data_IF_872548010445
#
_entry.id   IF_872548010445
#
_cell.length_a   1.000
_cell.length_b   1.000
_cell.length_c   1.000
_cell.angle_alpha   90.00
_cell.angle_beta   90.00
_cell.angle_gamma   90.00
#
_symmetry.space_group_name_H-M   'P 1'
#
loop_
_entity.id
_entity.type
_entity.pdbx_description
1 polymer ?
#
# COMPACT_ATOMS: atom_id res chain seq x y z
N UNK A 1 -12.96 -1.06 -5.22
CA UNK A 1 -12.49 0.39 -5.38
C UNK A 1 -12.08 0.22 -6.83
N UNK A 2 -12.35 1.64 -7.79
CA UNK A 2 -12.04 1.12 -9.20
C UNK A 2 -10.04 1.26 -9.88
N UNK A 3 -10.31 0.84 -11.21
CA UNK A 3 -8.47 1.51 -10.96
C UNK A 3 -8.30 2.93 -10.90
N UNK A 4 -9.47 4.22 -10.70
CA UNK A 4 -8.73 5.14 -10.33
C UNK A 4 -8.14 5.50 -9.05
N UNK A 5 -8.95 4.69 -7.92
CA UNK A 5 -8.51 4.43 -6.70
C UNK A 5 -6.92 4.17 -6.62
N UNK A 6 -6.62 3.34 -7.47
CA UNK A 6 -4.99 2.75 -7.50
C UNK A 6 -3.96 3.42 -7.87
N UNK A 7 -4.42 4.27 -8.89
CA UNK A 7 -4.06 5.56 -9.38
C UNK A 7 -3.16 6.80 -8.49
N UNK A 8 -4.63 7.35 -7.51
CA UNK A 8 -4.51 7.75 -6.81
C UNK A 8 -3.83 7.62 -5.59
N UNK A 9 -4.01 6.19 -5.18
CA UNK A 9 -2.85 5.73 -3.65
C UNK A 9 -1.50 5.46 -4.15
N UNK A 10 -1.11 5.30 -5.65
CA UNK A 10 0.04 5.69 -6.33
C UNK A 10 0.72 6.90 -6.28
N UNK A 11 -0.38 7.96 -6.82
CA UNK A 11 0.79 9.47 -6.95
C UNK A 11 0.65 9.69 -5.79
N UNK A 12 -0.03 9.69 -5.03
CA UNK A 12 0.24 10.18 -3.23
C UNK A 12 1.81 9.44 -2.59
N UNK A 13 1.74 7.94 -2.87
CA UNK A 13 2.70 7.49 -2.79
C UNK A 13 3.98 7.61 -3.00
N UNK A 14 4.16 8.13 -4.32
CA UNK A 14 5.07 8.36 -5.40
C UNK A 14 5.95 9.86 -4.65
N UNK A 15 5.23 10.34 -3.79
CA UNK A 15 5.94 11.37 -2.63
C UNK A 15 7.43 10.93 -1.71
N UNK A 16 6.39 9.84 -1.28
CA UNK A 16 6.81 9.25 -0.28
C UNK A 16 7.83 8.08 -0.72
N UNK A 17 8.17 7.72 -1.46
CA UNK A 17 9.06 6.32 -2.55
C UNK A 17 10.51 7.02 -1.61
N UNK A 18 11.05 8.14 -1.38
CA UNK A 18 12.20 8.41 -0.56
C UNK A 18 12.44 7.98 0.81
N UNK A 19 10.71 8.11 1.52
CA UNK A 19 10.80 7.58 3.31
C UNK A 19 10.64 6.17 3.12
N UNK A 20 10.59 5.38 1.81
CA UNK A 20 10.02 4.23 2.00
C UNK A 20 11.20 3.36 2.84
N UNK A 21 11.10 2.18 3.42
CA UNK A 21 12.22 1.11 3.47
C UNK A 21 12.29 0.52 2.02
N UNK A 22 13.41 -0.17 2.17
CA UNK A 22 14.02 -1.51 1.09
C UNK A 22 12.63 -1.66 0.63
N UNK A 23 12.46 -2.53 1.40
CA UNK A 23 10.98 -3.55 1.30
C UNK A 23 9.97 -2.96 0.69
N UNK A 24 9.29 -2.08 1.20
CA UNK A 24 8.19 -1.11 0.97
C UNK A 24 8.52 -0.27 -0.53
N UNK A 25 9.97 -0.16 -0.85
CA UNK A 25 10.51 0.42 -2.06
C UNK A 25 10.34 -0.18 -3.20
N UNK A 26 10.65 -1.76 -3.33
CA UNK A 26 10.47 -3.15 -3.43
C UNK A 26 8.69 -3.73 -3.82
N UNK A 27 8.31 -3.43 -2.98
CA UNK A 27 6.56 -3.44 -3.20
C UNK A 27 6.05 -2.54 -3.86
N UNK A 28 5.96 -1.40 -3.58
CA UNK A 28 5.55 -0.30 -4.28
C UNK A 28 5.91 -0.18 -5.84
N UNK A 29 7.32 -0.57 -6.64
CA UNK A 29 7.74 -0.44 -7.94
C UNK A 29 6.90 -1.69 -8.79
N UNK A 30 6.82 -3.11 -7.97
CA UNK A 30 5.98 -4.10 -8.40
C UNK A 30 4.53 -3.29 -8.72
N UNK A 31 3.90 -2.68 -7.55
CA UNK A 31 2.35 -2.08 -8.17
C UNK A 31 2.09 -0.69 -8.73
N UNK A 32 3.56 -0.05 -8.73
CA UNK A 32 3.53 0.83 -9.90
C UNK A 32 3.78 -0.13 -11.46
N UNK A 33 4.63 -0.82 -11.26
CA UNK A 33 4.82 -2.13 -12.56
C UNK A 33 3.54 -2.73 -13.44
N UNK A 34 2.53 -2.94 -11.79
CA UNK A 34 1.64 -3.90 -12.43
C UNK A 34 0.32 -2.99 -12.78
N UNK A 35 0.29 -1.66 -12.53
CA UNK A 35 -0.34 -0.35 -13.02
C UNK A 35 -0.10 -0.15 -14.35
N UNK A 36 1.32 -0.42 -14.91
CA UNK A 36 1.72 0.39 -15.98
C UNK A 36 1.13 -0.86 -17.30
N UNK A 37 1.49 -1.99 -16.64
CA UNK A 37 0.38 -2.80 -17.73
C UNK A 37 -0.58 -3.76 -17.58
N UNK A 38 -1.45 -2.29 -16.71
CA UNK A 38 -3.15 -2.27 -17.11
C UNK A 38 -3.66 -3.72 -16.35
N UNK A 39 -2.87 -4.34 -15.26
CA UNK A 39 -3.09 -5.60 -14.88
C UNK A 39 -3.50 -4.97 -13.92
N UNK A 40 -4.98 -5.47 -13.05
CA UNK A 40 -5.88 -5.54 -12.23
C UNK A 40 -5.11 -5.82 -10.76
N UNK A 41 -5.42 -5.19 -9.99
CA UNK A 41 -4.35 -5.56 -8.07
C UNK A 41 -5.57 -6.04 -7.73
N UNK A 42 -5.01 -7.78 -7.60
CA UNK A 42 -5.82 -8.29 -6.02
C UNK A 42 -6.48 -8.09 -5.46
N UNK A 43 -6.90 -8.33 -4.51
CA UNK A 43 -7.69 -7.99 -3.11
C UNK A 43 -6.25 -7.59 -2.27
N UNK A 44 -5.85 -8.29 -1.96
CA UNK A 44 -4.05 -8.05 -0.95
C UNK A 44 -3.49 -7.35 -1.49
N UNK A 45 -2.92 -7.56 -2.77
CA UNK A 45 -2.40 -5.84 -3.42
C UNK A 45 -3.11 -4.81 -3.18
N UNK A 46 -4.45 -4.51 -3.55
CA UNK A 46 -4.94 -3.36 -3.24
C UNK A 46 -4.94 -2.89 -1.76
N UNK A 47 -4.89 -3.94 -0.63
CA UNK A 47 -5.00 -3.82 0.72
C UNK A 47 -4.09 -3.56 0.72
N UNK A 48 -2.75 -4.12 0.48
CA UNK A 48 -1.24 -3.74 0.92
C UNK A 48 -0.63 -2.03 0.12
N UNK A 49 -1.10 -1.60 -0.55
CA UNK A 49 -1.57 -0.40 -1.24
C UNK A 49 -1.81 0.80 -0.26
N UNK A 50 -3.15 0.29 -0.13
CA UNK A 50 -3.67 1.26 1.14
C UNK A 50 -3.50 1.20 2.21
N UNK A 51 -2.76 0.16 2.53
CA UNK A 51 -1.75 0.11 3.60
C UNK A 51 -0.56 0.95 3.67
N UNK A 52 0.32 1.05 3.08
CA UNK A 52 1.03 1.66 2.74
C UNK A 52 0.98 3.10 2.37
N UNK A 53 0.06 3.67 1.71
CA UNK A 53 -0.84 5.34 1.76
C UNK A 53 -0.93 5.29 3.23
N UNK A 54 -2.01 4.74 3.76
CA UNK A 54 -2.50 5.04 5.11
C UNK A 54 -0.82 5.19 6.28
N UNK A 55 0.25 4.60 6.14
CA UNK A 55 1.06 4.78 7.17
C UNK A 55 1.83 6.12 6.43
N UNK A 56 1.90 6.28 4.91
CA UNK A 56 2.50 7.48 5.02
C UNK A 56 1.70 8.67 4.79
N UNK A 57 0.36 8.61 4.56
CA UNK A 57 -0.70 10.01 4.94
C UNK A 57 -1.05 10.58 5.54
N UNK A 58 -1.66 9.03 6.67
CA UNK A 58 -2.35 9.30 7.60
C UNK A 58 -1.05 9.37 8.85
N UNK A 59 -1.16 9.95 9.68
CA UNK A 59 -0.09 10.33 11.06
C UNK A 59 -0.43 9.15 11.57
N UNK A 60 0.34 8.02 11.94
CA UNK A 60 0.39 6.60 12.22
C UNK A 60 -1.06 6.96 13.48
N UNK A 61 -2.06 6.66 13.01
CA UNK A 61 -2.59 5.78 14.27
C UNK A 61 -2.22 4.47 14.76
N UNK A 62 -1.28 4.40 15.34
CA UNK A 62 -0.82 3.41 15.61
C UNK A 62 -1.69 1.95 16.04
N UNK A 63 -2.99 2.40 16.88
CA UNK A 63 -4.07 1.60 17.06
C UNK A 63 -4.61 0.28 16.97
N UNK A 64 -4.30 0.63 15.04
CA UNK A 64 -5.05 0.15 14.08
C UNK A 64 -4.12 -0.85 13.52
N UNK A 65 -2.90 -1.03 13.65
CA UNK A 65 -2.05 -2.09 13.27
C UNK A 65 -2.02 -3.33 14.18
N UNK A 66 -2.44 -3.18 15.49
CA UNK A 66 -2.11 -3.91 16.32
C UNK A 66 -3.16 -5.29 15.94
N UNK A 67 -4.38 -4.54 15.61
CA UNK A 67 -5.39 -6.01 15.07
C UNK A 67 -5.01 -6.79 13.86
N UNK A 68 -4.13 -5.95 12.81
CA UNK A 68 -3.93 -7.19 11.61
C UNK A 68 -2.75 -7.78 12.06
N UNK A 69 -2.29 -7.77 13.20
CA UNK A 69 -1.08 -8.85 13.66
C UNK A 69 -1.39 -9.77 14.69
N UNK A 70 -2.24 -9.27 15.31
CA UNK A 70 -3.03 -10.49 16.44
C UNK A 70 -3.24 -12.00 15.33
N UNK A 71 -2.04 -12.62 15.75
CA UNK A 71 -1.96 -13.88 15.10
C UNK A 71 -3.62 -14.61 15.42
N UNK A 72 -4.33 -15.58 14.95
CA UNK A 72 -5.47 -16.32 15.73
C UNK A 72 -4.80 -17.07 17.07
N UNK A 73 -5.38 -17.06 17.91
CA UNK A 73 -4.85 -17.81 19.29
C UNK A 73 -5.77 -18.84 18.84
N UNK A 74 -5.06 -20.33 18.83
CA UNK A 74 -5.01 -21.47 18.74
C UNK A 74 -6.80 -21.91 17.85
#
# INVERSE_FOLDING_TARGET
MSYRDQKKYLDALKRYERNFTRRESDEYKIFVKRQKDDEDFDSVSMKRLKELYDKYHKSPDISKLDELFKKPES
#
